data_IF_195642406636
#
_entry.id   IF_195642406636
#
_cell.length_a   1.000
_cell.length_b   1.000
_cell.length_c   1.000
_cell.angle_alpha   90.00
_cell.angle_beta   90.00
_cell.angle_gamma   90.00
#
_symmetry.space_group_name_H-M   'P 1'
#
loop_
_entity.id
_entity.type
_entity.pdbx_description
1 polymer ?
#
# COMPACT_ATOMS: atom_id res chain seq x y z
N UNK A 1 -33.00 8.35 0.37
CA UNK A 1 -31.61 8.09 -0.21
C UNK A 1 -30.70 8.50 0.63
N UNK A 2 -30.38 7.47 1.66
CA UNK A 2 -29.29 7.78 3.22
C UNK A 2 -28.17 7.95 2.41
N UNK A 3 -27.92 9.66 3.31
CA UNK A 3 -26.21 9.75 2.53
C UNK A 3 -25.54 9.35 3.74
N UNK A 4 -24.98 8.36 2.80
CA UNK A 4 -23.52 7.54 3.71
C UNK A 4 -23.14 8.62 4.14
N UNK A 5 -22.42 8.13 5.37
CA UNK A 5 -21.34 9.07 5.85
C UNK A 5 -19.76 9.03 5.12
N UNK A 6 -19.37 10.25 5.23
CA UNK A 6 -18.06 10.25 4.10
C UNK A 6 -17.36 8.67 4.82
N UNK A 7 -16.31 8.27 4.17
CA UNK A 7 -15.25 7.25 4.75
C UNK A 7 -14.06 7.30 4.15
N UNK A 8 -13.00 6.59 4.51
CA UNK A 8 -11.91 6.38 4.25
C UNK A 8 -11.19 4.72 4.79
N UNK A 9 -10.93 3.97 3.68
CA UNK A 9 -10.74 2.67 3.74
C UNK A 9 -8.74 2.50 3.54
N UNK A 10 -8.30 2.37 4.05
CA UNK A 10 -6.86 1.91 3.76
C UNK A 10 -7.36 0.00 3.64
N UNK A 11 -7.28 -0.70 2.51
CA UNK A 11 -7.94 -1.69 2.49
C UNK A 11 -6.81 -2.60 3.08
N UNK A 12 -5.26 -3.02 2.79
CA UNK A 12 -4.63 -3.58 3.62
C UNK A 12 -4.54 -3.96 5.06
N UNK A 13 -4.52 -2.98 5.71
CA UNK A 13 -4.75 -2.28 7.06
C UNK A 13 -5.65 -2.20 7.79
N UNK A 14 -6.62 -1.95 7.42
CA UNK A 14 -8.30 -1.52 7.51
C UNK A 14 -7.98 -0.45 8.62
N UNK A 15 -7.20 0.90 8.15
CA UNK A 15 -6.85 2.04 8.80
C UNK A 15 -7.88 2.96 7.81
N UNK A 16 -8.40 4.18 8.64
CA UNK A 16 -9.60 5.25 8.25
C UNK A 16 -10.63 5.61 9.30
N UNK A 17 -11.41 5.23 8.43
CA UNK A 17 -12.65 6.13 9.46
C UNK A 17 -14.12 6.42 8.69
N UNK A 18 -15.38 6.26 9.72
CA UNK A 18 -16.39 6.48 8.78
C UNK A 18 -17.33 8.02 9.78
N UNK A 19 -17.37 9.20 9.02
CA UNK A 19 -18.31 10.27 9.27
C UNK A 19 -16.93 11.26 9.24
N UNK A 20 -17.01 12.59 9.56
CA UNK A 20 -15.87 13.69 10.42
C UNK A 20 -15.31 13.17 11.05
N UNK A 21 -16.21 13.21 12.46
CA UNK A 21 -14.98 13.21 13.75
C UNK A 21 -14.09 11.80 13.53
N UNK A 22 -14.90 10.91 13.19
CA UNK A 22 -13.40 9.32 13.04
C UNK A 22 -12.33 9.99 11.86
N UNK A 23 -12.54 10.50 10.77
CA UNK A 23 -11.81 10.75 9.80
C UNK A 23 -11.00 11.88 10.34
N UNK A 24 -11.70 12.96 11.18
CA UNK A 24 -10.60 14.07 11.91
C UNK A 24 -9.76 13.35 12.65
N UNK A 25 -9.97 12.52 13.67
CA UNK A 25 -9.45 12.17 14.44
C UNK A 25 -8.20 10.94 13.75
N UNK A 26 -8.37 10.17 13.21
CA UNK A 26 -7.24 9.33 12.33
C UNK A 26 -6.36 10.38 11.43
N UNK A 27 -6.81 11.47 10.94
CA UNK A 27 -5.86 11.95 9.71
C UNK A 27 -4.82 12.99 11.06
N UNK A 28 -5.48 13.47 12.06
CA UNK A 28 -4.90 14.21 13.29
C UNK A 28 -3.49 13.30 13.71
N UNK A 29 -4.29 11.69 14.38
CA UNK A 29 -3.00 10.59 15.15
C UNK A 29 -2.36 10.06 14.53
N UNK A 30 -2.62 9.82 13.32
CA UNK A 30 -2.31 8.74 12.31
C UNK A 30 -1.77 8.92 11.13
N UNK A 31 -2.70 9.44 9.99
CA UNK A 31 -1.89 10.17 9.44
C UNK A 31 -0.88 11.49 8.72
N UNK A 32 -1.35 12.12 9.04
CA UNK A 32 -0.08 13.59 9.00
C UNK A 32 0.88 12.89 9.65
N UNK A 33 1.00 12.76 10.84
CA UNK A 33 2.30 12.71 11.43
C UNK A 33 2.79 11.59 11.39
N UNK A 34 2.75 11.07 10.44
CA UNK A 34 3.39 9.64 9.67
C UNK A 34 3.83 9.91 8.24
N UNK A 35 3.77 10.72 7.81
CA UNK A 35 4.12 11.70 6.38
C UNK A 35 5.73 12.17 6.66
N UNK A 36 6.66 11.34 6.86
CA UNK A 36 8.23 11.62 6.61
C UNK A 36 8.83 12.69 5.86
N UNK A 37 9.65 12.92 6.01
CA UNK A 37 10.78 13.82 5.11
C UNK A 37 10.71 13.59 4.02
N UNK A 38 10.68 12.35 3.44
CA UNK A 38 11.25 12.03 2.35
C UNK A 38 10.32 11.02 1.39
N UNK A 39 9.11 11.09 1.92
CA UNK A 39 7.51 10.48 1.61
C UNK A 39 7.03 11.33 -0.03
N UNK A 40 6.59 10.33 -0.61
CA UNK A 40 6.58 11.02 -2.16
C UNK A 40 6.07 9.85 -2.68
N UNK A 41 5.03 10.55 -3.57
CA UNK A 41 4.03 10.17 -4.44
C UNK A 41 3.85 10.57 -5.85
N UNK A 42 4.52 9.39 -6.84
CA UNK A 42 4.25 9.68 -8.10
C UNK A 42 3.50 8.88 -8.76
N UNK A 43 2.74 9.86 -9.42
CA UNK A 43 0.94 9.51 -9.95
C UNK A 43 1.44 8.92 -11.76
N UNK A 44 0.87 7.85 -12.02
CA UNK A 44 1.74 7.24 -12.88
C UNK A 44 0.36 7.66 -14.21
N UNK A 45 -0.73 7.08 -13.51
CA UNK A 45 -2.11 7.27 -14.65
C UNK A 45 -3.45 8.19 -13.70
N UNK A 46 -4.27 8.87 -14.16
CA UNK A 46 -5.57 9.29 -13.45
C UNK A 46 -6.57 8.98 -14.12
N UNK A 47 -8.00 8.34 -13.62
CA UNK A 47 -9.23 8.38 -15.09
C UNK A 47 -9.81 9.21 -13.71
N UNK A 48 -10.51 9.86 -14.59
CA UNK A 48 -12.17 10.88 -13.63
C UNK A 48 -12.89 10.10 -14.94
N UNK A 49 -13.88 9.98 -13.83
CA UNK A 49 -15.51 9.55 -14.21
C UNK A 49 -16.23 10.76 -13.25
N UNK A 50 -17.76 10.96 -13.59
CA UNK A 50 -18.64 11.22 -13.41
C UNK A 50 -18.39 11.73 -11.95
N UNK A 51 -18.50 10.80 -10.85
CA UNK A 51 -18.78 10.69 -9.40
C UNK A 51 -17.68 10.11 -8.63
N UNK A 52 -16.35 10.42 -9.58
CA UNK A 52 -14.82 9.59 -9.07
C UNK A 52 -13.93 10.09 -9.86
N UNK A 53 -12.56 9.83 -8.30
CA UNK A 53 -11.27 9.63 -9.57
C UNK A 53 -10.34 8.42 -8.99
N UNK A 54 -9.91 7.37 -9.83
CA UNK A 54 -9.18 6.74 -9.83
C UNK A 54 -7.66 6.73 -10.47
N UNK A 55 -6.30 7.17 -9.12
CA UNK A 55 -5.28 6.96 -9.35
C UNK A 55 -4.50 6.13 -8.87
N UNK A 56 -3.50 5.41 -9.97
CA UNK A 56 -2.71 4.80 -9.92
C UNK A 56 -0.65 5.40 -9.55
N UNK A 57 -0.65 4.59 -8.77
CA UNK A 57 0.91 5.99 -8.14
C UNK A 57 1.60 4.92 -7.67
N UNK A 58 3.05 5.08 -7.72
CA UNK A 58 3.71 4.90 -7.20
C UNK A 58 4.01 5.81 -5.57
N UNK A 59 3.99 5.25 -4.15
CA UNK A 59 4.51 5.97 -2.93
C UNK A 59 5.94 5.51 -2.81
N UNK A 60 6.47 6.42 -2.31
CA UNK A 60 8.16 5.94 -1.81
C UNK A 60 8.45 6.79 -0.51
N UNK A 61 9.25 6.09 0.33
CA UNK A 61 9.35 6.72 1.72
C UNK A 61 10.46 6.21 2.32
N UNK A 62 11.13 6.40 3.19
CA UNK A 62 11.93 5.49 4.20
C UNK A 62 11.26 5.48 5.53
N UNK A 63 11.57 4.47 5.90
CA UNK A 63 10.75 3.53 7.48
C UNK A 63 11.54 4.43 8.58
N UNK A 64 11.60 5.76 8.75
CA UNK A 64 12.12 6.43 9.70
C UNK A 64 11.92 6.73 10.90
N UNK A 65 10.38 6.95 10.74
CA UNK A 65 9.08 7.35 12.21
C UNK A 65 8.41 5.86 11.32
N UNK A 66 6.98 6.13 12.87
CA UNK A 66 5.88 5.17 13.06
C UNK A 66 5.25 5.80 11.32
N UNK A 67 4.54 5.02 10.65
CA UNK A 67 4.05 5.02 9.35
C UNK A 67 2.50 4.69 9.72
N UNK A 68 1.48 4.65 11.22
CA UNK A 68 0.43 3.56 11.01
C UNK A 68 0.12 3.33 10.16
N UNK A 69 -0.80 4.39 9.40
CA UNK A 69 -1.61 3.83 8.45
C UNK A 69 -1.21 2.58 7.33
N UNK A 70 0.20 2.31 7.27
CA UNK A 70 1.15 1.27 6.27
C UNK A 70 1.59 0.32 6.98
N UNK A 71 2.11 0.25 8.25
CA UNK A 71 2.71 -0.31 8.94
C UNK A 71 2.21 0.36 10.87
N UNK A 72 1.06 -0.08 10.79
CA UNK A 72 0.77 0.10 12.55
C UNK A 72 1.41 -0.43 13.29
N UNK A 73 1.67 -0.20 14.24
CA UNK A 73 2.27 -0.69 15.71
C UNK A 73 4.35 -1.36 15.12
N UNK A 74 4.32 -0.79 14.22
CA UNK A 74 5.83 -1.10 13.28
C UNK A 74 6.80 -0.26 13.72
N UNK A 75 8.04 -0.20 14.89
CA UNK A 75 9.11 1.03 14.90
C UNK A 75 9.49 0.65 13.91
N UNK A 76 10.47 2.35 13.92
CA UNK A 76 11.11 2.52 12.65
C UNK A 76 12.55 1.47 12.48
N UNK A 77 12.23 1.07 10.99
CA UNK A 77 12.76 0.16 10.55
C UNK A 77 14.31 0.95 9.66
N UNK A 78 14.19 2.18 9.48
CA UNK A 78 14.81 2.67 8.51
C UNK A 78 15.09 2.37 7.25
N UNK A 79 14.60 1.40 6.81
CA UNK A 79 14.40 0.30 5.21
C UNK A 79 13.13 1.21 4.31
N UNK A 80 14.22 1.76 2.56
CA UNK A 80 13.40 2.17 2.13
C UNK A 80 12.14 1.35 1.30
N UNK A 81 11.45 1.66 1.62
CA UNK A 81 9.98 1.43 0.44
C UNK A 81 9.18 1.85 -0.25
N UNK A 82 8.83 1.52 -1.76
CA UNK A 82 8.43 1.58 -2.98
C UNK A 82 7.36 0.30 -2.99
N UNK A 83 5.93 1.43 -2.82
CA UNK A 83 4.88 0.82 -3.40
C UNK A 83 3.89 1.36 -4.44
N UNK A 84 3.02 0.20 -5.22
CA UNK A 84 2.63 0.41 -6.19
C UNK A 84 1.17 0.54 -5.16
N UNK A 85 0.32 1.41 -5.84
CA UNK A 85 -1.10 2.17 -5.00
C UNK A 85 -1.95 2.65 -5.67
N UNK A 86 -3.31 2.14 -5.59
CA UNK A 86 -3.89 2.83 -6.01
C UNK A 86 -5.20 3.51 -5.02
N UNK A 87 -5.54 4.73 -5.73
CA UNK A 87 -6.62 5.41 -4.51
C UNK A 87 -8.20 5.53 -5.40
N UNK A 88 -9.21 4.86 -4.90
CA UNK A 88 -10.33 5.16 -5.27
C UNK A 88 -11.09 6.64 -4.80
N UNK A 89 -11.32 7.71 -5.38
CA UNK A 89 -11.93 9.04 -4.87
C UNK A 89 -13.40 9.16 -5.02
N UNK A 90 -14.54 9.15 -4.14
CA UNK A 90 -15.65 9.23 -4.90
C UNK A 90 -16.35 10.67 -4.43
N UNK A 91 -16.54 11.07 -5.26
CA UNK A 91 -17.46 13.08 -5.21
C UNK A 91 -18.78 13.01 -5.45
N UNK A 92 -18.95 13.33 -4.75
CA UNK A 92 -21.04 14.03 -5.13
C UNK A 92 -20.97 15.52 -4.77
N UNK A 93 -21.79 16.00 -4.88
CA UNK A 93 -21.65 17.47 -5.10
C UNK A 93 -20.56 18.57 -4.65
N UNK A 94 -19.58 18.23 -5.35
CA UNK A 94 -18.68 18.79 -4.35
C UNK A 94 -17.49 18.89 -3.30
N UNK A 95 -18.61 17.40 -2.68
CA UNK A 95 -17.81 16.38 -1.35
C UNK A 95 -17.42 15.56 -1.33
N UNK A 96 -16.35 15.09 -0.71
CA UNK A 96 -16.06 13.56 -0.80
C UNK A 96 -17.19 13.07 -0.41
N UNK A 97 -17.27 11.93 -1.00
CA UNK A 97 -18.38 10.48 -0.18
C UNK A 97 -17.09 9.26 0.16
N UNK A 98 -16.17 8.95 -0.15
CA UNK A 98 -15.07 7.89 0.07
C UNK A 98 -14.03 7.68 -0.49
N UNK A 99 -13.42 7.46 0.28
CA UNK A 99 -11.74 7.15 -0.69
C UNK A 99 -11.19 5.71 -0.04
N UNK A 100 -11.14 5.00 -1.11
CA UNK A 100 -10.47 3.40 -0.65
C UNK A 100 -9.30 3.03 -1.47
N UNK A 101 -7.81 2.96 -0.44
CA UNK A 101 -6.58 2.72 -1.04
C UNK A 101 -6.04 1.23 -1.11
N UNK A 102 -5.74 0.99 -2.00
CA UNK A 102 -5.41 -0.40 -2.49
C UNK A 102 -3.73 -0.70 -2.43
N UNK A 103 -2.90 -1.36 -1.61
CA UNK A 103 -1.36 -1.98 -2.22
C UNK A 103 -1.29 -3.06 -1.67
N UNK A 104 -0.03 -3.70 -2.05
CA UNK A 104 0.41 -4.76 -1.64
C UNK A 104 0.99 -5.02 -0.16
N UNK A 105 0.44 -5.36 0.81
CA UNK A 105 1.04 -5.18 2.05
C UNK A 105 1.81 -6.18 2.24
N UNK A 106 1.90 -7.56 1.55
CA UNK A 106 3.42 -8.12 1.50
C UNK A 106 4.51 -7.98 1.40
N UNK A 107 4.58 -7.10 -0.07
CA UNK A 107 5.77 -6.53 -0.70
C UNK A 107 6.29 -5.41 0.17
N UNK A 108 5.52 -4.59 1.10
CA UNK A 108 5.63 -3.55 2.50
C UNK A 108 6.70 -4.61 3.60
N UNK A 109 6.14 -5.52 3.20
CA UNK A 109 6.56 -6.62 4.87
C UNK A 109 7.63 -7.14 4.16
N UNK A 110 8.01 -7.58 3.03
CA UNK A 110 9.18 -7.97 2.47
C UNK A 110 9.92 -6.52 2.80
N UNK A 111 10.12 -5.67 2.40
CA UNK A 111 11.20 -4.91 2.26
C UNK A 111 11.10 -4.10 3.51
N UNK A 112 10.47 -4.37 4.64
CA UNK A 112 11.09 -3.30 6.08
C UNK A 112 11.87 -4.50 6.63
N UNK A 113 11.39 -6.17 6.46
CA UNK A 113 12.30 -6.96 7.05
C UNK A 113 11.21 -7.81 7.66
N UNK A 114 10.50 -7.92 7.83
CA UNK A 114 8.98 -8.28 8.85
C UNK A 114 8.63 -9.53 7.82
N UNK A 115 9.07 -9.57 6.87
CA UNK A 115 8.49 -10.94 5.97
C UNK A 115 9.73 -11.66 5.08
N UNK A 116 10.15 -12.79 5.39
CA UNK A 116 11.10 -13.23 4.76
C UNK A 116 10.63 -14.03 3.60
N UNK A 117 11.01 -13.76 2.00
CA UNK A 117 10.43 -14.52 1.27
C UNK A 117 10.87 -15.77 0.87
N UNK A 118 12.19 -16.44 2.20
CA UNK A 118 12.82 -17.42 1.78
C UNK A 118 12.17 -18.34 2.59
N UNK A 119 11.59 -19.95 2.42
CA UNK A 119 10.73 -20.95 3.36
C UNK A 119 11.76 -21.09 4.04
N UNK A 120 11.12 -21.78 5.19
CA UNK A 120 12.45 -22.28 6.17
C UNK A 120 12.68 -23.79 6.13
N UNK A 121 13.41 -24.83 5.82
CA UNK A 121 13.86 -25.89 5.89
C UNK A 121 12.82 -26.23 6.85
N UNK A 122 11.75 -27.27 6.51
CA UNK A 122 10.76 -27.54 7.86
C UNK A 122 9.91 -27.66 7.86
N UNK A 123 9.37 -26.44 7.57
CA UNK A 123 7.68 -25.88 7.87
C UNK A 123 6.87 -26.79 6.91
N UNK A 124 6.14 -27.47 8.15
CA UNK A 124 5.02 -27.87 7.51
C UNK A 124 3.84 -28.23 6.80
N UNK A 125 4.05 -26.71 6.53
CA UNK A 125 2.75 -26.12 5.38
C UNK A 125 3.51 -25.93 4.02
N UNK A 126 4.86 -25.89 4.01
CA UNK A 126 5.69 -25.87 2.19
C UNK A 126 6.51 -26.89 1.58
N UNK A 127 5.83 -28.10 1.62
CA UNK A 127 5.92 -28.96 1.34
C UNK A 127 5.98 -28.78 -0.45
N UNK A 128 7.46 -28.65 -1.07
CA UNK A 128 7.42 -28.58 -2.25
C UNK A 128 7.45 -26.87 -2.91
N UNK A 129 7.66 -26.11 -1.80
CA UNK A 129 7.87 -24.89 -2.14
C UNK A 129 8.97 -24.49 -1.25
N UNK A 130 10.08 -23.31 -2.59
CA UNK A 130 11.77 -23.09 -1.93
C UNK A 130 11.13 -21.75 -0.96
N UNK A 131 10.13 -21.01 -1.82
CA UNK A 131 10.08 -19.76 -1.96
C UNK A 131 8.96 -19.15 -1.15
N UNK A 132 8.30 -18.13 -0.58
CA UNK A 132 6.87 -17.57 -0.76
C UNK A 132 6.61 -17.06 -2.14
N UNK A 133 5.49 -17.12 -2.83
CA UNK A 133 4.97 -16.25 -4.05
C UNK A 133 4.97 -14.77 -4.01
N UNK A 134 5.97 -13.90 -3.28
CA UNK A 134 5.77 -12.79 -2.85
C UNK A 134 7.10 -11.88 -3.40
N UNK A 135 7.03 -10.41 -4.25
CA UNK A 135 8.24 -9.50 -3.95
C UNK A 135 8.57 -8.28 -3.45
N UNK A 136 9.31 -8.13 -3.13
CA UNK A 136 9.59 -6.73 -2.95
C UNK A 136 9.36 -5.36 -3.63
N UNK A 137 10.04 -4.09 -3.70
CA UNK A 137 10.20 -2.78 -4.20
C UNK A 137 9.82 -3.43 -5.54
N UNK A 138 10.36 -4.37 -6.44
CA UNK A 138 9.86 -4.81 -8.13
C UNK A 138 8.96 -4.61 -8.59
N UNK A 139 7.64 -4.81 -8.18
CA UNK A 139 6.61 -4.29 -8.55
C UNK A 139 5.84 -3.49 -8.79
N UNK A 140 6.66 -2.00 -7.60
CA UNK A 140 6.38 -0.50 -7.96
C UNK A 140 7.73 -0.39 -8.78
N UNK A 141 8.80 -0.73 -9.16
CA UNK A 141 9.34 0.05 -10.00
C UNK A 141 9.23 -0.80 -11.40
N UNK A 142 8.74 -1.62 -11.91
CA UNK A 142 8.29 -2.26 -13.16
C UNK A 142 7.29 -1.47 -13.28
N UNK A 143 6.26 -0.81 -12.66
CA UNK A 143 5.45 0.18 -13.27
C UNK A 143 5.89 1.52 -13.61
N UNK A 144 7.06 1.89 -12.59
CA UNK A 144 7.37 3.25 -12.90
C UNK A 144 7.93 3.01 -14.40
N UNK A 145 8.82 1.89 -14.97
CA UNK A 145 9.50 1.45 -15.65
C UNK A 145 9.52 0.20 -16.62
N UNK A 146 8.73 -0.35 -17.21
CA UNK A 146 8.42 -1.98 -17.92
C UNK A 146 9.46 -2.39 -17.89
N UNK A 147 10.74 -2.01 -18.43
CA UNK A 147 12.10 -2.30 -18.66
C UNK A 147 13.13 -2.87 -17.17
N UNK A 148 12.84 -2.46 -16.13
CA UNK A 148 13.24 -2.11 -14.88
C UNK A 148 13.67 -3.43 -14.52
N UNK A 149 12.60 -4.43 -14.62
CA UNK A 149 12.94 -5.88 -13.70
C UNK A 149 12.73 -7.03 -14.34
N UNK A 150 13.05 -7.76 -14.29
CA UNK A 150 12.36 -9.55 -15.20
C UNK A 150 11.41 -9.59 -14.47
N UNK A 151 10.34 -10.08 -15.86
CA UNK A 151 9.06 -10.49 -14.89
C UNK A 151 9.66 -12.09 -14.58
N UNK A 152 8.14 -12.86 -14.28
CA UNK A 152 8.19 -14.29 -14.49
C UNK A 152 9.21 -14.77 -13.24
N UNK A 153 10.15 -14.11 -12.40
CA UNK A 153 11.33 -14.81 -11.34
C UNK A 153 10.34 -15.69 -10.77
N UNK A 154 9.80 -15.59 -10.39
CA UNK A 154 8.64 -16.26 -9.44
C UNK A 154 8.40 -17.70 -10.13
N UNK A 155 8.33 -17.85 -11.48
CA UNK A 155 7.41 -19.17 -12.19
C UNK A 155 8.80 -19.91 -12.76
N UNK A 156 10.21 -19.37 -12.39
CA UNK A 156 11.28 -19.72 -12.75
C UNK A 156 11.69 -21.16 -12.09
N UNK A 157 11.79 -22.29 -12.33
CA UNK A 157 11.51 -23.53 -11.73
C UNK A 157 10.38 -24.47 -11.77
N UNK A 158 9.33 -23.78 -12.18
CA UNK A 158 8.57 -24.62 -12.32
C UNK A 158 7.94 -26.09 -13.22
N UNK A 159 9.33 -25.54 -14.31
CA UNK A 159 9.25 -26.22 -15.56
C UNK A 159 10.17 -28.05 -15.03
#
# INVERSE_FOLDING_TARGET
MVNAAPHVTHVPTLTGGIGMKDLRDFYRAYFIPSLVPDFKTRLISRTMGVDRVVDEMVVSFTHTDEVDWILPGVPPTGKKVEIAMVSIVGARGGKLTHEHVYWDQASVLVQVGLLDPKIMPGARHTQGLANLPVVGAESARQILDVKKERYNKLLAGLQ
#
